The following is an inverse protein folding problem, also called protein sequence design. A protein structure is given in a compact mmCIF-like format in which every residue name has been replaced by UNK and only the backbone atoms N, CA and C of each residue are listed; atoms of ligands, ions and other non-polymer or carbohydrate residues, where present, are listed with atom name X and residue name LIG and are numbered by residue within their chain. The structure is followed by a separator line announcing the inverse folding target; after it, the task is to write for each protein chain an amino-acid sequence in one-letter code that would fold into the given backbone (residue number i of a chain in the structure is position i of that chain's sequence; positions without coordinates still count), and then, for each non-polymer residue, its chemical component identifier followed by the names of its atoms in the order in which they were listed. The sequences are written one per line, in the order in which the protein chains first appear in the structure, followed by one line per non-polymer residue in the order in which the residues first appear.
data_IF_926863464559
#
_entry.id   IF_926863464559
#
_cell.length_a   1.000
_cell.length_b   1.000
_cell.length_c   1.000
_cell.angle_alpha   90.00
_cell.angle_beta   90.00
_cell.angle_gamma   90.00
#
_symmetry.space_group_name_H-M   'P 1'
#
loop_
_entity.id
_entity.type
_entity.pdbx_description
1 polymer ?
#
# COMPACT_ATOMS: atom_id res chain seq x y z
N UNK A 1 15.12 -30.27 7.16
CA UNK A 1 15.39 -28.34 7.16
C UNK A 1 15.49 -28.14 5.48
N UNK A 2 14.79 -27.10 5.37
CA UNK A 2 14.78 -26.33 3.62
C UNK A 2 15.45 -25.25 4.05
N UNK A 3 16.29 -25.00 3.26
CA UNK A 3 17.03 -23.73 3.09
C UNK A 3 16.20 -22.63 2.18
N UNK A 4 16.14 -21.56 1.75
CA UNK A 4 15.72 -20.87 1.02
C UNK A 4 16.15 -19.07 0.81
N UNK A 5 16.80 -18.73 -0.38
CA UNK A 5 17.27 -17.94 -1.04
C UNK A 5 16.60 -17.24 -2.23
N UNK A 6 16.19 -15.90 -1.97
CA UNK A 6 15.80 -15.06 -2.85
C UNK A 6 16.62 -15.01 -4.22
N UNK A 7 16.03 -15.26 -5.51
CA UNK A 7 16.52 -14.80 -6.90
C UNK A 7 15.90 -13.85 -7.81
N UNK A 8 17.04 -13.59 -8.51
CA UNK A 8 16.30 -12.73 -9.81
C UNK A 8 15.78 -13.75 -10.66
N UNK A 9 14.89 -13.17 -11.73
CA UNK A 9 14.49 -13.69 -12.96
C UNK A 9 15.77 -14.52 -14.33
N UNK A 10 16.61 -14.13 -14.15
CA UNK A 10 17.94 -14.73 -14.53
C UNK A 10 18.17 -15.87 -13.58
N UNK A 11 18.08 -16.14 -12.58
CA UNK A 11 18.36 -16.84 -12.10
C UNK A 11 19.81 -16.70 -11.13
N UNK A 12 20.22 -15.41 -10.85
CA UNK A 12 21.07 -14.62 -10.21
C UNK A 12 20.35 -14.51 -8.98
N UNK A 13 21.22 -15.17 -7.60
CA UNK A 13 21.12 -14.33 -6.15
C UNK A 13 20.80 -13.13 -6.11
N UNK A 14 19.89 -12.65 -5.43
CA UNK A 14 19.43 -11.46 -4.90
C UNK A 14 20.93 -11.38 -3.59
N UNK A 15 21.71 -10.37 -3.83
CA UNK A 15 23.05 -10.06 -3.11
C UNK A 15 22.57 -8.34 -2.18
N UNK A 16 21.50 -7.89 -3.27
CA UNK A 16 21.72 -6.15 -2.80
C UNK A 16 20.64 -6.76 -1.14
N UNK A 17 20.29 -5.52 -0.90
CA UNK A 17 19.91 -5.53 0.62
C UNK A 17 18.20 -5.47 0.65
N UNK A 18 17.96 -6.49 0.67
CA UNK A 18 16.29 -6.67 0.97
C UNK A 18 16.23 -5.60 2.64
N UNK A 19 15.02 -5.07 1.74
CA UNK A 19 14.13 -4.10 2.76
C UNK A 19 12.15 -4.13 2.47
N UNK A 20 12.14 -4.89 1.73
CA UNK A 20 10.49 -5.32 1.85
C UNK A 20 10.62 -6.59 1.56
N UNK A 21 9.50 -7.40 1.94
CA UNK A 21 8.69 -8.84 1.21
C UNK A 21 7.44 -8.55 0.88
N UNK A 22 6.52 -8.72 -0.11
CA UNK A 22 5.73 -9.04 -0.02
C UNK A 22 5.01 -9.74 -0.65
N UNK A 23 3.77 -10.11 -0.91
CA UNK A 23 3.10 -11.57 -1.84
C UNK A 23 3.57 -11.40 -3.22
N UNK A 24 3.83 -10.62 -3.77
CA UNK A 24 4.44 -10.43 -5.77
C UNK A 24 5.83 -10.00 -5.55
N UNK A 25 6.48 -9.27 -4.68
CA UNK A 25 7.16 -8.97 -4.62
C UNK A 25 8.51 -8.62 -3.74
N UNK A 26 9.45 -8.35 -4.33
CA UNK A 26 10.57 -8.08 -3.25
C UNK A 26 11.57 -6.95 -3.77
N UNK A 27 11.28 -5.96 -2.44
CA UNK A 27 12.22 -4.85 -2.53
C UNK A 27 13.09 -5.02 -2.42
N UNK A 28 14.33 -4.34 -3.44
CA UNK A 28 15.71 -4.34 -2.77
C UNK A 28 16.18 -2.61 -2.90
N UNK A 29 17.37 -2.58 -2.11
CA UNK A 29 17.71 -0.95 -2.27
C UNK A 29 18.86 -1.46 -3.18
N UNK A 30 18.89 0.08 -4.01
CA UNK A 30 19.95 -0.19 -5.41
C UNK A 30 20.34 1.51 -4.81
N UNK A 31 21.11 2.32 -3.95
CA UNK A 31 21.92 3.54 -4.11
C UNK A 31 20.51 4.21 -3.71
N UNK A 32 20.34 5.65 -4.32
CA UNK A 32 19.14 5.81 -3.53
C UNK A 32 17.41 5.28 -4.27
N UNK A 33 17.87 4.36 -4.75
CA UNK A 33 16.32 3.70 -4.73
C UNK A 33 15.69 2.33 -4.41
N UNK A 34 14.48 2.01 -3.64
CA UNK A 34 13.94 1.08 -3.74
C UNK A 34 13.49 0.24 -4.92
N UNK A 35 14.06 -0.83 -5.35
CA UNK A 35 13.68 -1.09 -6.34
C UNK A 35 12.74 -2.32 -6.01
N UNK A 36 11.61 -2.83 -6.55
CA UNK A 36 10.78 -4.16 -6.30
C UNK A 36 10.88 -4.95 -7.26
N UNK A 37 10.87 -6.01 -7.22
CA UNK A 37 11.28 -7.17 -8.53
C UNK A 37 10.39 -8.03 -8.15
N UNK A 38 10.23 -9.34 -9.06
CA UNK A 38 10.01 -10.39 -9.18
C UNK A 38 10.01 -11.25 -7.54
N UNK A 39 9.12 -11.36 -6.66
CA UNK A 39 9.77 -12.08 -5.53
C UNK A 39 9.54 -13.83 -5.79
N UNK A 40 10.85 -14.17 -6.59
CA UNK A 40 10.99 -15.36 -6.61
C UNK A 40 12.80 -16.19 -5.40
N UNK A 41 12.37 -17.21 -5.60
CA UNK A 41 12.87 -18.19 -4.43
C UNK A 41 13.43 -19.58 -4.93
N UNK A 42 14.79 -19.71 -4.31
CA UNK A 42 14.71 -21.11 -5.06
C UNK A 42 15.21 -21.79 -3.42
N UNK A 43 15.05 -22.97 -3.92
CA UNK A 43 14.75 -23.73 -2.04
C UNK A 43 15.62 -25.02 -2.11
N UNK A 44 16.28 -25.00 -1.23
CA UNK A 44 17.74 -26.33 -0.90
C UNK A 44 17.32 -27.47 -0.13
N UNK A 45 17.83 -28.74 -0.06
CA UNK A 45 17.76 -29.38 1.24
C UNK A 45 19.28 -29.48 1.93
N UNK A 46 18.69 -30.08 2.93
CA UNK A 46 20.02 -29.84 4.18
C UNK A 46 21.57 -30.51 3.77
N UNK A 47 21.77 -31.20 2.59
CA UNK A 47 23.02 -31.26 1.37
C UNK A 47 23.40 -30.09 0.47
N UNK A 48 22.30 -28.89 0.04
CA UNK A 48 22.63 -28.05 -0.86
C UNK A 48 22.25 -28.77 -2.07
N UNK A 49 21.07 -29.61 -2.14
CA UNK A 49 20.74 -29.84 -3.45
C UNK A 49 19.49 -28.91 -4.05
N UNK A 50 19.14 -28.82 -4.78
CA UNK A 50 18.49 -27.96 -5.21
C UNK A 50 17.11 -28.87 -4.96
N UNK A 51 15.75 -28.15 -4.64
CA UNK A 51 14.49 -28.66 -4.31
C UNK A 51 13.67 -27.79 -5.89
N UNK A 52 13.83 -26.93 -5.41
CA UNK A 52 12.93 -25.94 -6.38
C UNK A 52 13.65 -24.89 -7.11
N UNK A 53 13.76 -24.44 -8.21
CA UNK A 53 13.84 -22.40 -8.54
C UNK A 53 13.16 -22.19 -8.96
N UNK A 54 11.89 -21.29 -8.39
CA UNK A 54 11.54 -20.50 -9.34
C UNK A 54 11.65 -19.25 -10.53
N UNK A 55 12.63 -19.59 -10.53
CA UNK A 55 13.59 -18.77 -11.84
C UNK A 55 13.45 -19.68 -12.97
N UNK A 56 12.68 -21.26 -12.80
CA UNK A 56 13.65 -21.74 -14.40
C UNK A 56 12.08 -21.66 -14.69
N UNK A 57 11.64 -21.87 -16.26
CA UNK A 57 10.87 -22.03 -16.79
C UNK A 57 9.92 -23.15 -16.64
N UNK A 58 8.90 -23.65 -16.27
CA UNK A 58 8.03 -24.20 -16.12
C UNK A 58 7.67 -25.55 -16.52
N UNK A 59 7.82 -27.07 -16.25
CA UNK A 59 7.32 -28.06 -16.92
C UNK A 59 6.71 -27.58 -17.60
N UNK A 60 6.38 -28.47 -19.36
CA UNK A 60 4.96 -28.60 -20.11
C UNK A 60 3.77 -28.80 -19.38
N UNK A 61 2.67 -27.96 -19.21
CA UNK A 61 1.20 -27.99 -18.94
C UNK A 61 1.18 -27.26 -17.30
N UNK A 62 2.80 -26.69 -16.61
CA UNK A 62 2.59 -26.38 -15.08
C UNK A 62 2.57 -24.82 -15.31
N UNK A 63 1.91 -24.16 -13.99
CA UNK A 63 1.87 -23.00 -13.89
C UNK A 63 2.86 -22.21 -14.00
N UNK A 64 2.71 -21.07 -14.91
CA UNK A 64 4.27 -20.27 -14.77
C UNK A 64 3.98 -19.15 -13.75
N UNK A 65 4.94 -19.00 -12.47
CA UNK A 65 5.01 -18.42 -11.46
C UNK A 65 5.63 -17.06 -11.91
N UNK A 66 7.02 -17.02 -13.01
CA UNK A 66 8.05 -15.92 -13.29
C UNK A 66 6.75 -15.54 -14.28
N UNK A 67 6.15 -15.73 -14.57
CA UNK A 67 4.92 -14.49 -15.64
C UNK A 67 3.80 -14.52 -15.11
N UNK A 68 3.51 -14.82 -13.63
CA UNK A 68 2.33 -14.21 -13.12
C UNK A 68 2.54 -13.12 -12.01
N UNK A 69 3.78 -13.34 -11.57
CA UNK A 69 5.04 -12.48 -10.59
C UNK A 69 5.17 -11.04 -11.50
N UNK A 70 5.82 -11.32 -12.91
CA UNK A 70 5.75 -9.88 -14.05
C UNK A 70 4.68 -9.32 -14.40
N UNK A 71 3.69 -9.91 -14.30
CA UNK A 71 2.63 -9.75 -15.19
C UNK A 71 1.23 -8.99 -13.74
N UNK A 72 1.83 -8.85 -12.54
CA UNK A 72 1.53 -8.16 -11.55
C UNK A 72 1.93 -7.21 -11.02
N UNK A 73 3.69 -6.56 -11.41
CA UNK A 73 4.16 -5.91 -11.32
C UNK A 73 4.23 -4.70 -12.20
N UNK A 74 3.80 -5.66 -13.83
CA UNK A 74 3.61 -4.38 -14.83
C UNK A 74 1.71 -4.09 -15.09
N UNK A 75 0.93 -4.64 -13.96
CA UNK A 75 -0.25 -4.06 -13.58
C UNK A 75 -0.15 -3.11 -12.58
N UNK A 76 0.64 -2.90 -11.94
CA UNK A 76 1.20 -2.25 -10.67
C UNK A 76 1.95 -0.90 -11.36
N UNK A 77 2.95 -1.56 -11.92
CA UNK A 77 3.30 -0.19 -12.97
C UNK A 77 2.95 0.54 -13.72
N UNK A 78 1.66 -0.09 -14.66
CA UNK A 78 0.30 0.94 -15.21
C UNK A 78 -0.46 1.52 -14.34
N UNK A 79 -0.75 1.15 -12.71
CA UNK A 79 -1.25 2.17 -11.96
C UNK A 79 -0.36 3.54 -11.74
N UNK A 80 1.15 3.27 -11.51
CA UNK A 80 2.20 4.55 -11.23
C UNK A 80 1.77 5.48 -12.88
N UNK A 81 2.08 4.80 -14.20
CA UNK A 81 1.96 5.06 -15.38
C UNK A 81 0.17 6.42 -15.62
N UNK A 82 -1.01 5.80 -15.00
CA UNK A 82 -1.89 6.43 -14.86
C UNK A 82 -1.93 7.86 -13.81
N UNK A 83 -1.46 7.44 -12.65
CA UNK A 83 -1.50 8.00 -11.96
C UNK A 83 -0.55 9.80 -12.07
N UNK A 84 0.64 9.39 -12.78
CA UNK A 84 1.74 10.38 -13.08
C UNK A 84 2.08 10.55 -11.81
N UNK A 85 3.35 12.10 -12.48
CA UNK A 85 3.97 12.75 -11.14
C UNK A 85 2.92 13.24 -10.10
N UNK A 86 2.79 13.14 -9.14
CA UNK A 86 2.30 13.90 -7.81
C UNK A 86 2.67 13.75 -6.27
N UNK A 87 2.58 15.30 -5.63
CA UNK A 87 3.66 15.17 -4.52
C UNK A 87 3.27 14.12 -3.44
N UNK A 88 2.78 13.73 -3.32
CA UNK A 88 1.96 12.86 -2.41
C UNK A 88 1.87 11.55 -2.89
N UNK A 89 2.98 10.83 -4.10
CA UNK A 89 2.93 9.61 -4.15
C UNK A 89 4.71 9.40 -4.66
N UNK A 90 4.89 8.55 -4.32
CA UNK A 90 6.61 7.83 -4.69
C UNK A 90 6.79 7.95 -6.38
N UNK A 91 7.54 8.46 -6.52
CA UNK A 91 8.03 8.90 -7.69
C UNK A 91 8.61 7.38 -7.76
N UNK A 92 7.86 6.96 -9.33
CA UNK A 92 8.49 5.84 -10.19
C UNK A 92 9.48 6.41 -11.36
N UNK A 93 10.67 5.87 -11.31
CA UNK A 93 11.82 6.70 -12.27
C UNK A 93 11.70 5.87 -13.73
N UNK A 94 11.53 4.77 -13.79
CA UNK A 94 11.71 3.91 -15.13
C UNK A 94 9.96 2.84 -16.01
N UNK A 95 9.21 3.73 -15.82
CA UNK A 95 7.78 4.03 -16.62
C UNK A 95 7.59 4.02 -18.10
N UNK A 96 8.96 4.06 -18.41
CA UNK A 96 8.91 4.43 -20.06
C UNK A 96 9.78 3.08 -20.44
N UNK A 97 10.25 2.43 -19.39
CA UNK A 97 11.03 0.59 -20.00
C UNK A 97 9.92 -0.33 -20.19
N UNK A 98 9.97 -0.87 -21.44
CA UNK A 98 8.85 -1.61 -21.36
C UNK A 98 9.67 -3.15 -21.36
N UNK A 99 10.89 -3.23 -21.35
CA UNK A 99 12.01 -4.17 -20.97
C UNK A 99 11.88 -4.51 -19.69
N UNK A 100 11.86 -3.77 -18.62
CA UNK A 100 12.13 -3.67 -17.56
C UNK A 100 11.01 -4.06 -16.82
N UNK A 101 10.83 -5.19 -15.79
CA UNK A 101 10.03 -5.63 -15.21
C UNK A 101 9.51 -5.54 -13.55
N UNK A 102 10.77 -4.60 -13.32
CA UNK A 102 10.58 -4.25 -12.07
C UNK A 102 10.27 -2.55 -11.99
N UNK A 103 9.99 -2.05 -10.55
CA UNK A 103 9.07 -0.99 -10.47
C UNK A 103 10.57 -0.56 -9.70
N UNK A 104 11.09 0.85 -10.25
CA UNK A 104 12.29 1.78 -9.65
C UNK A 104 11.23 2.75 -8.90
N UNK A 105 11.73 3.19 -7.75
CA UNK A 105 10.77 4.27 -6.29
C UNK A 105 11.95 4.72 -6.17
N UNK A 106 11.53 5.73 -5.78
CA UNK A 106 12.51 6.98 -4.69
C UNK A 106 12.75 6.38 -3.74
N UNK A 107 13.95 6.31 -2.75
CA UNK A 107 13.94 5.60 -1.18
C UNK A 107 13.53 6.49 -0.55
N UNK A 108 12.91 6.16 0.49
CA UNK A 108 12.53 7.43 1.25
C UNK A 108 13.40 6.81 3.02
N UNK A 109 14.05 7.39 3.24
CA UNK A 109 14.97 7.24 4.23
C UNK A 109 14.46 7.22 5.56
N UNK A 110 13.02 7.61 5.97
CA UNK A 110 12.22 7.41 6.92
C UNK A 110 11.30 6.49 7.59
N UNK A 111 10.92 5.63 5.92
CA UNK A 111 10.68 4.31 6.20
C UNK A 111 9.25 4.75 6.26
N UNK A 112 8.56 3.73 6.06
CA UNK A 112 6.77 3.94 6.50
C UNK A 112 6.28 4.45 8.01
N UNK A 113 4.84 5.04 7.55
CA UNK A 113 4.34 5.49 8.75
C UNK A 113 4.42 4.56 9.96
N UNK A 114 4.09 3.46 9.99
CA UNK A 114 3.94 1.91 11.25
C UNK A 114 4.98 2.50 12.03
N UNK A 115 6.18 2.01 11.50
CA UNK A 115 7.61 2.16 11.55
C UNK A 115 8.30 3.11 11.98
N UNK A 116 7.85 3.80 11.56
CA UNK A 116 8.09 5.46 12.18
C UNK A 116 7.76 5.85 13.54
N UNK A 117 6.16 5.86 13.35
CA UNK A 117 5.61 5.95 14.74
C UNK A 117 5.84 4.99 15.77
N UNK A 118 6.55 4.02 15.49
CA UNK A 118 6.60 2.45 16.83
C UNK A 118 7.79 3.22 17.28
N UNK A 119 8.87 4.05 16.78
CA UNK A 119 9.83 4.10 17.17
C UNK A 119 10.00 5.87 17.95
N UNK A 120 8.91 6.11 17.61
CA UNK A 120 8.86 7.61 18.33
C UNK A 120 8.77 7.36 20.06
N UNK A 121 9.45 8.01 20.58
CA UNK A 121 9.79 8.47 22.21
C UNK A 121 8.16 8.80 22.80
N UNK A 122 7.14 9.80 21.97
CA UNK A 122 6.10 10.89 22.06
C UNK A 122 5.38 10.49 20.46
N UNK A 123 4.01 10.80 20.79
CA UNK A 123 2.58 10.62 19.68
C UNK A 123 3.26 11.76 18.95
N UNK A 124 3.29 12.09 17.40
CA UNK A 124 3.59 13.50 17.01
C UNK A 124 1.96 14.84 17.67
N UNK A 125 2.39 15.29 17.24
CA UNK A 125 1.31 16.76 18.11
C UNK A 125 0.32 16.42 16.85
N UNK A 126 -0.61 17.16 17.05
CA UNK A 126 -2.10 17.28 16.63
C UNK A 126 -1.60 17.65 15.37
N UNK A 127 -1.13 18.49 15.15
CA UNK A 127 -0.92 19.67 14.15
C UNK A 127 -0.37 18.93 12.58
N UNK A 128 1.16 17.84 13.24
CA UNK A 128 1.79 16.95 12.41
C UNK A 128 0.45 15.94 12.30
N UNK A 129 -0.12 15.17 12.91
CA UNK A 129 -0.96 14.45 12.30
C UNK A 129 -1.75 14.29 11.34
N UNK A 130 -2.72 16.03 11.86
CA UNK A 130 -3.47 16.86 10.61
C UNK A 130 -3.51 17.35 9.45
N UNK A 131 -2.41 17.26 9.42
CA UNK A 131 -1.16 17.64 8.22
C UNK A 131 -0.69 16.09 7.25
N UNK A 132 -0.72 15.28 8.23
CA UNK A 132 -0.22 14.19 7.10
C UNK A 132 -2.13 13.67 6.92
N UNK A 133 -3.18 13.54 7.58
CA UNK A 133 -4.14 12.93 7.04
C UNK A 133 -4.76 14.33 6.00
N UNK A 134 -4.37 15.32 6.04
CA UNK A 134 -4.98 15.98 5.00
C UNK A 134 -3.98 15.54 3.80
N UNK A 135 -2.87 15.59 3.76
CA UNK A 135 -2.11 15.10 2.30
C UNK A 135 -2.61 13.68 1.90
N UNK A 136 -2.78 13.00 3.30
CA UNK A 136 -3.29 11.35 2.57
C UNK A 136 -4.85 12.13 1.78
N UNK A 137 -5.47 12.44 2.41
CA UNK A 137 -7.06 12.76 1.64
C UNK A 137 -7.14 13.21 0.30
N UNK A 138 -6.32 14.15 -0.03
CA UNK A 138 -5.53 14.85 -1.14
C UNK A 138 -5.09 13.98 -1.87
N UNK A 139 -4.40 13.69 -1.63
CA UNK A 139 -3.64 12.37 -2.77
C UNK A 139 -4.29 11.49 -3.02
N UNK A 140 -5.48 10.65 -2.45
CA UNK A 140 -6.31 10.10 -2.28
C UNK A 140 -7.24 10.49 -3.66
N UNK A 141 -7.86 11.91 -2.93
CA UNK A 141 -8.58 12.15 -4.20
C UNK A 141 -8.18 12.67 -5.79
N UNK A 142 -6.57 12.62 -5.66
CA UNK A 142 -5.99 12.86 -7.23
C UNK A 142 -5.94 11.27 -7.59
N UNK A 143 -5.85 10.28 -6.48
CA UNK A 143 -5.94 9.29 -7.22
C UNK A 143 -7.25 8.47 -7.67
N UNK A 144 -8.21 8.58 -7.03
CA UNK A 144 -9.34 8.43 -7.27
C UNK A 144 -10.48 9.30 -8.87
N UNK A 145 -9.48 10.29 -8.78
CA UNK A 145 -9.79 11.58 -10.06
C UNK A 145 -9.41 10.52 -11.52
N UNK A 146 -8.15 9.75 -11.32
CA UNK A 146 -7.16 9.25 -12.73
C UNK A 146 -7.92 7.53 -12.61
N UNK A 147 -9.10 7.09 -11.67
CA UNK A 147 -9.65 5.54 -11.84
C UNK A 147 -8.89 4.60 -11.43
N UNK A 148 -8.73 5.07 -10.03
CA UNK A 148 -7.71 3.96 -9.62
C UNK A 148 -8.29 3.84 -8.33
N UNK A 149 -8.90 2.98 -7.60
CA UNK A 149 -8.96 2.29 -6.60
C UNK A 149 -8.02 1.76 -5.67
N UNK A 150 -7.31 2.05 -4.86
CA UNK A 150 -6.13 1.39 -4.10
C UNK A 150 -6.26 0.44 -3.41
N UNK A 151 -7.28 -0.39 -2.58
CA UNK A 151 -7.38 -1.47 -2.02
C UNK A 151 -6.68 -1.40 -0.89
N UNK A 152 -5.95 -0.99 -0.58
CA UNK A 152 -4.97 -1.70 0.67
C UNK A 152 -4.08 -0.52 1.26
N UNK A 153 -4.97 0.35 1.99
CA UNK A 153 -4.65 1.87 2.48
C UNK A 153 -4.59 1.14 3.95
N UNK A 154 -3.17 1.56 4.30
CA UNK A 154 -2.52 0.81 5.18
C UNK A 154 -1.43 1.64 5.99
N UNK A 155 -1.30 1.76 7.46
CA UNK A 155 0.08 2.38 7.82
C UNK A 155 1.52 2.44 6.82
N UNK A 156 1.55 0.85 6.05
CA UNK A 156 2.29 0.22 5.81
C UNK A 156 2.81 1.12 4.59
N UNK A 157 2.20 1.38 3.88
CA UNK A 157 2.09 2.23 2.57
C UNK A 157 1.87 3.53 2.51
N UNK A 158 2.16 3.77 3.49
CA UNK A 158 2.47 5.29 3.64
C UNK A 158 3.95 5.51 3.74
N UNK A 159 5.04 6.16 2.98
CA UNK A 159 6.47 6.65 3.83
C UNK A 159 6.41 8.18 3.99
N UNK A 160 7.21 8.30 4.55
CA UNK A 160 7.49 9.51 4.95
C UNK A 160 8.93 10.27 4.34
N UNK A 161 8.54 11.40 3.24
CA UNK A 161 10.55 12.22 2.80
C UNK A 161 11.23 12.85 4.07
N UNK A 162 12.15 13.13 3.75
CA UNK A 162 13.15 13.98 4.02
C UNK A 162 12.09 15.38 4.65
N UNK A 163 11.24 16.12 4.52
CA UNK A 163 10.52 16.89 5.43
C UNK A 163 8.90 16.27 6.16
N UNK A 164 9.04 14.85 6.36
CA UNK A 164 7.87 14.66 6.91
C UNK A 164 6.93 14.76 6.33
N UNK A 165 6.56 14.83 5.26
CA UNK A 165 5.45 14.71 4.37
C UNK A 165 4.84 13.05 3.96
N UNK A 166 3.59 13.34 3.43
CA UNK A 166 3.76 11.71 3.49
C UNK A 166 3.44 11.29 2.13
N UNK A 167 3.58 10.34 1.45
CA UNK A 167 3.82 9.57 -0.26
C UNK A 167 2.90 8.17 0.38
N UNK A 168 2.07 8.00 -0.44
CA UNK A 168 1.79 7.11 -0.86
C UNK A 168 2.80 6.34 -1.61
N UNK A 169 2.38 4.62 -1.47
CA UNK A 169 3.70 3.74 -2.19
C UNK A 169 2.22 2.38 -2.46
N UNK A 170 3.28 1.55 -3.14
CA UNK A 170 2.69 0.06 -3.07
C UNK A 170 1.27 0.32 -3.33
N UNK A 171 1.30 -0.18 -4.95
CA UNK A 171 -0.36 -0.02 -6.01
C UNK A 171 -0.67 -1.57 -5.97
N UNK A 172 0.21 -2.50 -5.53
CA UNK A 172 -0.07 -3.87 -6.30
C UNK A 172 -1.60 -4.96 -5.78
N UNK A 173 -1.97 -4.49 -4.80
CA UNK A 173 -3.57 -4.32 -4.69
C UNK A 173 -4.44 -3.41 -5.49
N UNK A 174 -4.33 -2.23 -5.81
CA UNK A 174 -4.88 -1.33 -6.83
C UNK A 174 -5.29 -1.92 -7.94
N UNK A 175 -6.90 -1.43 -7.98
CA UNK A 175 -7.55 -1.75 -9.68
C UNK A 175 -7.77 -0.37 -10.48
N UNK A 176 -7.14 -0.37 -11.67
CA UNK A 176 -7.14 0.50 -12.63
C UNK A 176 -8.25 0.36 -13.60
N UNK A 177 -9.20 1.31 -13.05
CA UNK A 177 -10.61 1.14 -13.40
C UNK A 177 -10.70 1.91 -14.88
N UNK A 178 -11.75 1.85 -15.55
CA UNK A 178 -12.27 2.34 -16.90
C UNK A 178 -12.21 3.86 -16.80
N UNK A 179 -12.01 4.69 -17.99
CA UNK A 179 -11.67 6.24 -18.13
C UNK A 179 -13.00 6.75 -17.63
N UNK A 180 -13.86 5.99 -18.32
CA UNK A 180 -15.46 6.20 -18.31
C UNK A 180 -16.00 6.37 -16.75
N UNK A 181 -15.48 5.05 -15.80
CA UNK A 181 -15.91 4.74 -14.74
C UNK A 181 -16.21 6.23 -13.96
N UNK A 182 -17.69 6.37 -13.18
CA UNK A 182 -18.24 7.69 -12.75
C UNK A 182 -17.87 7.46 -11.35
N UNK A 183 -16.30 7.22 -11.00
CA UNK A 183 -16.49 7.01 -9.23
C UNK A 183 -16.93 6.42 -8.55
N UNK A 184 -18.39 5.47 -9.30
CA UNK A 184 -19.57 4.73 -8.16
C UNK A 184 -19.31 3.22 -8.51
N UNK A 185 -19.45 2.78 -7.49
CA UNK A 185 -19.57 1.12 -7.55
C UNK A 185 -18.23 0.69 -7.61
N UNK A 186 -18.40 -0.73 -7.06
CA UNK A 186 -17.16 -1.41 -6.59
C UNK A 186 -16.61 -1.88 -8.06
N UNK A 187 -14.93 -2.33 -8.01
CA UNK A 187 -14.46 -3.07 -8.95
C UNK A 187 -14.64 -4.69 -8.64
N UNK A 188 -14.09 -5.62 -9.08
CA UNK A 188 -14.63 -7.09 -10.00
C UNK A 188 -14.46 -7.66 -8.32
N UNK A 189 -13.30 -7.07 -7.10
CA UNK A 189 -13.09 -8.30 -5.93
C UNK A 189 -14.00 -6.95 -4.86
N UNK A 190 -14.84 -6.21 -5.09
CA UNK A 190 -15.74 -5.55 -4.64
C UNK A 190 -15.22 -4.32 -3.48
N UNK A 191 -14.37 -3.88 -4.06
CA UNK A 191 -13.40 -2.39 -3.75
C UNK A 191 -14.00 -1.43 -4.47
N UNK A 192 -14.07 -0.20 -3.67
CA UNK A 192 -14.48 0.90 -3.86
C UNK A 192 -13.95 1.88 -3.51
N UNK A 193 -14.15 3.46 -3.70
CA UNK A 193 -13.76 4.33 -3.18
C UNK A 193 -14.61 4.34 -1.71
N UNK A 194 -15.40 4.25 -1.48
CA UNK A 194 -16.03 4.02 0.30
C UNK A 194 -15.21 3.23 0.95
N UNK A 195 -14.62 2.10 0.43
CA UNK A 195 -13.77 0.92 1.11
C UNK A 195 -12.27 1.62 1.62
N UNK A 196 -11.56 1.97 0.52
CA UNK A 196 -10.54 3.04 0.60
C UNK A 196 -11.00 4.21 1.31
N UNK A 197 -11.90 5.20 1.62
CA UNK A 197 -12.67 6.50 2.71
C UNK A 197 -12.17 5.33 4.42
N UNK A 198 -12.98 4.47 4.10
CA UNK A 198 -13.45 3.33 5.38
C UNK A 198 -11.92 2.90 5.79
N UNK A 199 -10.90 2.39 5.05
CA UNK A 199 -9.49 2.21 5.41
C UNK A 199 -8.39 3.21 5.94
N UNK A 200 -8.75 4.46 4.68
CA UNK A 200 -8.00 5.85 5.61
C UNK A 200 -8.76 5.98 6.91
N UNK A 201 -10.20 6.14 7.16
CA UNK A 201 -10.25 6.48 8.48
C UNK A 201 -9.86 5.71 9.67
N UNK A 202 -9.56 4.20 9.18
CA UNK A 202 -8.47 3.28 9.73
C UNK A 202 -7.84 3.71 10.19
N UNK A 203 -6.84 4.32 9.06
CA UNK A 203 -5.33 4.40 9.82
C UNK A 203 -5.49 5.93 10.45
N UNK A 204 -6.13 7.08 10.36
CA UNK A 204 -7.01 7.99 11.26
C UNK A 204 -7.01 7.87 12.57
N UNK A 205 -7.60 6.62 12.96
CA UNK A 205 -7.92 6.07 14.07
C UNK A 205 -6.67 5.58 14.54
N UNK A 206 -6.04 4.83 13.87
CA UNK A 206 -4.18 4.18 14.85
C UNK A 206 -3.28 5.55 15.05
N UNK A 207 -3.40 6.32 14.11
CA UNK A 207 -2.52 7.68 14.36
C UNK A 207 -2.87 8.30 15.74
N UNK A 208 -4.07 8.47 15.76
CA UNK A 208 -4.59 9.35 16.92
C UNK A 208 -4.49 8.68 18.03
N UNK A 209 -5.01 7.38 18.27
CA UNK A 209 -5.26 6.71 19.77
C UNK A 209 -3.50 6.17 19.88
N UNK A 210 -2.93 5.62 18.73
CA UNK A 210 -1.78 4.82 19.05
C UNK A 210 -1.79 3.26 19.12
N UNK A 211 -3.08 3.00 18.74
CA UNK A 211 -3.52 1.40 18.80
C UNK A 211 -3.34 0.72 17.68
N UNK A 212 -2.32 1.23 16.63
CA UNK A 212 -1.36 0.33 15.87
C UNK A 212 -1.42 -1.07 15.68
N UNK A 213 -2.63 -1.67 14.56
CA UNK A 213 -2.23 -3.24 14.23
C UNK A 213 -3.32 -3.89 15.50
N UNK A 214 -4.21 -3.40 16.54
CA UNK A 214 -5.84 -4.30 16.48
C UNK A 214 -6.95 -3.91 15.57
N UNK A 215 -6.68 -3.02 14.63
CA UNK A 215 -8.00 -3.01 13.80
C UNK A 215 -7.83 -3.53 12.73
N UNK A 216 -6.65 -4.39 12.12
CA UNK A 216 -6.64 -5.51 11.62
C UNK A 216 -7.09 -6.47 11.77
N UNK A 217 -6.48 -6.66 13.17
CA UNK A 217 -7.44 -8.23 13.94
C UNK A 217 -8.72 -7.97 14.19
N UNK A 218 -9.40 -6.87 14.26
CA UNK A 218 -11.05 -6.22 14.76
C UNK A 218 -11.73 -6.38 13.91
N UNK A 219 -11.58 -6.15 12.28
CA UNK A 219 -12.15 -5.75 11.51
C UNK A 219 -12.21 -7.08 10.26
N UNK A 220 -11.18 -7.88 10.86
CA UNK A 220 -11.53 -9.18 9.88
C UNK A 220 -11.06 -9.14 8.55
N UNK A 221 -9.94 -8.30 8.11
CA UNK A 221 -8.94 -8.35 7.40
C UNK A 221 -7.80 -9.19 7.28
N UNK A 222 -8.11 -10.02 7.60
CA UNK A 222 -7.61 -11.64 7.32
C UNK A 222 -6.62 -11.42 5.87
N UNK A 223 -5.18 -11.18 5.79
CA UNK A 223 -4.33 -11.10 4.24
C UNK A 223 -4.98 -11.80 3.43
N UNK A 224 -5.05 -11.37 2.21
CA UNK A 224 -4.28 -12.21 0.65
C UNK A 224 -4.73 -13.40 1.04
N UNK A 225 -6.31 -14.00 0.30
CA UNK A 225 -6.02 -15.51 0.21
C UNK A 225 -7.69 -15.82 0.70
N UNK A 226 -8.32 -15.13 1.20
CA UNK A 226 -9.89 -16.02 1.53
C UNK A 226 -11.14 -14.71 0.92
N UNK A 227 -11.85 -15.65 0.36
CA UNK A 227 -13.05 -14.94 -0.73
C UNK A 227 -14.13 -14.33 0.55
N UNK A 228 -14.47 -13.58 -0.40
CA UNK A 228 -15.48 -12.85 0.16
C UNK A 228 -16.62 -13.09 0.87
N UNK A 229 -16.34 -13.75 2.41
CA UNK A 229 -17.19 -14.09 3.39
C UNK A 229 -17.37 -12.90 3.57
N UNK A 230 -18.53 -12.19 3.99
CA UNK A 230 -18.58 -11.19 5.15
C UNK A 230 -17.75 -10.74 6.43
N UNK A 231 -17.21 -9.41 6.63
CA UNK A 231 -16.30 -9.62 7.73
C UNK A 231 -17.15 -9.66 8.78
N UNK A 232 -16.53 -10.21 9.81
CA UNK A 232 -17.32 -10.61 10.69
C UNK A 232 -16.98 -9.09 11.52
N UNK A 233 -18.66 -9.11 11.82
CA UNK A 233 -18.85 -7.56 12.74
C UNK A 233 -17.96 -7.65 14.02
N UNK A 234 -16.74 -7.45 14.45
CA UNK A 234 -16.36 -6.61 15.56
C UNK A 234 -16.22 -5.32 15.74
N UNK A 235 -17.21 -5.18 16.54
CA UNK A 235 -17.94 -3.76 16.85
C UNK A 235 -17.36 -2.30 16.68
N UNK A 236 -17.01 -1.63 15.60
CA UNK A 236 -16.01 -0.58 15.45
C UNK A 236 -15.73 0.27 16.63
N UNK A 237 -14.35 0.54 17.18
CA UNK A 237 -13.99 0.93 18.10
C UNK A 237 -15.06 2.19 18.31
N UNK A 238 -15.22 2.57 19.77
CA UNK A 238 -16.20 4.18 20.04
C UNK A 238 -14.69 4.96 19.87
N UNK A 239 -15.61 6.11 18.75
CA UNK A 239 -14.79 7.37 18.65
C UNK A 239 -15.37 8.66 19.67
N UNK A 240 -16.30 8.63 19.97
CA UNK A 240 -16.94 9.52 21.28
C UNK A 240 -16.62 10.60 21.74
N UNK A 241 -15.15 10.63 22.12
CA UNK A 241 -14.21 10.92 22.80
C UNK A 241 -12.34 11.27 22.46
N UNK A 242 -12.18 10.45 21.08
CA UNK A 242 -11.29 10.85 20.30
C UNK A 242 -11.31 12.06 19.24
N UNK A 243 -10.07 12.89 19.62
CA UNK A 243 -10.09 13.64 18.66
C UNK A 243 -10.03 13.79 17.19
N UNK A 244 -10.63 14.00 16.26
CA UNK A 244 -11.39 13.64 14.86
C UNK A 244 -11.99 12.81 15.26
N UNK A 245 -12.76 12.23 15.61
CA UNK A 245 -13.88 11.51 16.15
C UNK A 245 -14.71 11.36 14.72
N UNK A 246 -15.49 12.38 15.17
CA UNK A 246 -16.53 12.52 14.05
C UNK A 246 -15.83 12.73 12.47
N UNK A 247 -14.99 12.63 12.22
CA UNK A 247 -14.81 12.98 10.49
C UNK A 247 -14.26 10.97 10.51
N UNK A 248 -13.51 10.58 11.80
CA UNK A 248 -13.27 8.46 11.47
C UNK A 248 -14.52 8.08 11.26
N UNK A 249 -15.77 8.40 11.86
CA UNK A 249 -16.82 7.65 11.93
C UNK A 249 -17.43 8.12 10.82
N UNK A 250 -17.06 9.26 10.15
CA UNK A 250 -18.18 9.64 8.66
C UNK A 250 -17.51 9.03 7.77
N UNK A 251 -15.65 8.67 7.98
CA UNK A 251 -15.21 7.57 6.86
C UNK A 251 -15.93 6.15 7.23
N UNK A 252 -16.22 5.93 7.98
CA UNK A 252 -16.71 4.11 8.49
C UNK A 252 -18.08 4.35 8.11
N UNK A 253 -18.74 5.40 8.34
CA UNK A 253 -20.45 5.33 7.91
C UNK A 253 -20.90 5.67 6.72
N UNK A 254 -19.49 5.54 5.55
CA UNK A 254 -19.72 6.01 4.33
C UNK A 254 -20.31 7.59 4.19
N UNK A 255 -20.07 8.53 4.85
CA UNK A 255 -20.54 9.94 5.49
C UNK A 255 -19.85 10.86 4.54
N UNK A 256 -18.93 10.36 3.51
CA UNK A 256 -18.01 11.23 2.56
C UNK A 256 -18.56 9.95 1.54
N UNK A 257 -18.63 10.98 0.25
CA UNK A 257 -18.38 10.38 -1.20
C UNK A 257 -17.65 10.12 -1.64
N UNK A 258 -16.84 11.30 -1.87
CA UNK A 258 -14.89 11.52 -2.35
C UNK A 258 -14.10 11.40 -1.09
N UNK A 259 -13.40 11.56 -1.53
CA UNK A 259 -11.62 11.78 -0.94
C UNK A 259 -11.99 13.44 -0.83
N UNK A 260 -11.88 14.36 -1.93
CA UNK A 260 -12.53 15.43 -1.91
C UNK A 260 -13.49 16.03 -0.84
N UNK A 261 -14.28 15.88 -0.52
CA UNK A 261 -15.45 15.45 0.69
C UNK A 261 -14.61 15.28 2.28
N UNK A 262 -13.84 14.32 1.95
CA UNK A 262 -12.67 14.23 3.61
C UNK A 262 -11.81 15.16 3.64
N UNK A 263 -10.90 15.69 2.27
CA UNK A 263 -10.01 16.58 2.38
C UNK A 263 -10.54 18.06 2.97
N UNK A 264 -11.89 18.17 2.20
CA UNK A 264 -12.38 19.69 2.94
C UNK A 264 -12.84 19.38 4.50
N UNK A 265 -12.64 18.21 4.66
CA UNK A 265 -13.00 18.48 6.35
C UNK A 265 -12.24 18.53 7.08
N UNK A 266 -11.05 17.88 6.88
CA UNK A 266 -9.87 17.88 7.27
C UNK A 266 -9.69 19.64 7.45
N UNK A 267 -9.50 19.98 6.31
CA UNK A 267 -8.77 21.71 6.18
C UNK A 267 -9.47 22.48 6.82
N UNK A 268 -11.14 22.05 7.01
CA UNK A 268 -11.45 23.04 8.18
C UNK A 268 -11.27 22.75 9.60
N UNK A 269 -10.43 21.74 9.94
CA UNK A 269 -9.87 21.85 11.28
C UNK A 269 -8.85 22.60 11.46
N UNK A 270 -8.10 22.97 10.25
CA UNK A 270 -6.55 24.08 10.06
C UNK A 270 -7.18 24.80 10.47
N UNK A 271 -8.32 25.79 9.90
CA UNK A 271 -8.86 27.09 10.05
C UNK A 271 -9.37 27.55 11.46
N UNK A 272 -9.82 26.65 11.97
CA UNK A 272 -11.18 26.69 13.22
C UNK A 272 -9.42 26.97 14.35
N UNK A 273 -8.65 26.56 14.46
CA UNK A 273 -7.38 27.36 15.14
C UNK A 273 -6.92 28.47 15.16
N UNK A 274 -6.93 29.10 14.09
CA UNK A 274 -6.35 30.74 13.83
C UNK A 274 -7.88 31.51 14.38
#
# INVERSE_FOLDING_TARGET
MIFSEFVKLDGARVTEKVIGVGGTGLVIQRGQYAVKIPRLSRDFDVNGVVLLDESLPPSEGDYDIGAMLVSSLEREKNIYRRLGSHSGIVRCSNLSSSTDSSIQLDFMKNGDLKNYLLHLEARPAREVQLFWFTQMARTLAHIHHRRVIVADIRLQNFLLDDQLAIKFVDFGESTLMPLDWDLNGPDEDGYSIQTDLEQLGSVMYEVVTGQSGKLDVMLGTAGAGQSASEPRQGSRPSTGNIWLGCIIDKCWSHGFSLADDLAAGLERQLICKT
#
